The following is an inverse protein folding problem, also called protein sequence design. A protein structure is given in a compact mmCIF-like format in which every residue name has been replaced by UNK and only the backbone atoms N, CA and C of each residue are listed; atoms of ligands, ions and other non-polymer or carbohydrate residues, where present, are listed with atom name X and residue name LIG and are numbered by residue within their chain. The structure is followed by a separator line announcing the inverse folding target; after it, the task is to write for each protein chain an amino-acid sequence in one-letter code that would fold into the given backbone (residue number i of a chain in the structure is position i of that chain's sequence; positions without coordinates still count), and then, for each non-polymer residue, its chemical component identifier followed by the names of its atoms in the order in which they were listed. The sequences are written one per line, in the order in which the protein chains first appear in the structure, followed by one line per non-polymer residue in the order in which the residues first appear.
data_IF_819431513103
#
_entry.id   IF_819431513103
#
_cell.length_a   1.000
_cell.length_b   1.000
_cell.length_c   1.000
_cell.angle_alpha   90.00
_cell.angle_beta   90.00
_cell.angle_gamma   90.00
#
_symmetry.space_group_name_H-M   'P 1'
#
loop_
_entity.id
_entity.type
_entity.pdbx_description
1 polymer ?
#
# COMPACT_ATOMS: atom_id res chain seq x y z
N UNK A 1 -5.19 20.09 -13.23
CA UNK A 1 -4.19 18.88 -13.59
C UNK A 1 -4.20 17.20 -12.78
N UNK A 2 -4.38 17.57 -11.58
CA UNK A 2 -3.99 16.39 -11.00
C UNK A 2 -5.50 15.69 -11.42
N UNK A 3 -6.69 15.99 -11.51
CA UNK A 3 -7.87 14.94 -12.13
C UNK A 3 -7.21 14.17 -12.74
N UNK A 4 -6.30 14.87 -13.75
CA UNK A 4 -5.85 13.98 -15.01
C UNK A 4 -5.03 12.42 -14.39
N UNK A 5 -3.87 12.56 -13.45
CA UNK A 5 -3.02 12.14 -12.32
C UNK A 5 -3.90 11.38 -11.73
N UNK A 6 -4.69 11.58 -11.13
CA UNK A 6 -5.71 10.62 -10.44
C UNK A 6 -6.42 9.36 -11.13
N UNK A 7 -6.84 9.88 -12.51
CA UNK A 7 -7.29 8.82 -13.60
C UNK A 7 -5.93 8.28 -14.03
N UNK A 8 -5.19 8.53 -13.80
CA UNK A 8 -3.61 7.63 -14.64
C UNK A 8 -3.22 6.94 -13.11
N UNK A 9 -3.33 7.33 -12.43
CA UNK A 9 -3.15 6.35 -11.47
C UNK A 9 -4.07 5.44 -11.02
N UNK A 10 -5.31 5.68 -10.90
CA UNK A 10 -6.14 4.75 -11.05
C UNK A 10 -6.43 3.38 -12.13
N UNK A 11 -5.95 4.07 -13.18
CA UNK A 11 -5.53 3.25 -14.45
C UNK A 11 -4.49 2.01 -14.12
N UNK A 12 -3.18 3.05 -13.71
CA UNK A 12 -2.10 2.13 -13.66
C UNK A 12 -2.41 1.37 -12.43
N UNK A 13 -3.00 1.79 -11.41
CA UNK A 13 -3.35 0.21 -10.43
C UNK A 13 -3.70 -0.63 -10.72
N UNK A 14 -5.26 -0.16 -12.10
CA UNK A 14 -6.02 -1.46 -12.99
C UNK A 14 -5.42 -2.17 -13.35
N UNK A 15 -4.17 -1.75 -13.83
CA UNK A 15 -3.34 -2.18 -15.02
C UNK A 15 -2.03 -3.43 -14.21
N UNK A 16 -2.00 -3.07 -12.87
CA UNK A 16 -0.98 -3.52 -12.32
C UNK A 16 -1.48 -4.81 -11.65
N UNK A 17 -2.75 -4.10 -11.13
CA UNK A 17 -3.44 -5.72 -10.64
C UNK A 17 -3.94 -6.71 -11.47
N UNK A 18 -4.38 -6.29 -12.79
CA UNK A 18 -4.69 -7.11 -13.99
C UNK A 18 -3.13 -8.31 -13.83
N UNK A 19 -1.76 -7.28 -14.29
CA UNK A 19 -1.19 -8.30 -14.64
C UNK A 19 -0.47 -9.10 -13.31
N UNK A 20 -0.42 -8.72 -12.10
CA UNK A 20 -0.17 -9.57 -10.73
C UNK A 20 -1.07 -10.48 -10.59
N UNK A 21 -2.76 -10.13 -11.09
CA UNK A 21 -3.75 -11.63 -11.06
C UNK A 21 -3.62 -12.48 -12.00
N UNK A 22 -3.06 -12.03 -13.37
CA UNK A 22 -2.80 -13.04 -14.23
C UNK A 22 -1.70 -13.81 -14.18
N UNK A 23 -0.54 -13.34 -13.72
CA UNK A 23 0.57 -14.34 -13.02
C UNK A 23 0.79 -14.79 -11.60
N UNK A 24 -0.62 -14.90 -11.05
CA UNK A 24 -1.04 -15.59 -9.89
C UNK A 24 -0.29 -16.87 -10.15
N UNK A 25 0.18 -17.44 -9.33
CA UNK A 25 0.59 -18.89 -9.07
C UNK A 25 -0.22 -19.59 -7.58
N UNK A 26 -0.52 -18.80 -6.60
CA UNK A 26 -0.80 -19.28 -5.79
C UNK A 26 -1.73 -18.36 -4.78
N UNK A 27 -2.78 -18.48 -4.23
CA UNK A 27 -3.14 -18.11 -2.99
C UNK A 27 -2.64 -17.99 -1.63
N UNK A 28 -1.55 -17.24 -1.51
CA UNK A 28 -1.15 -17.21 0.00
C UNK A 28 -1.23 -15.81 0.08
N UNK A 29 0.08 -15.40 1.44
CA UNK A 29 -0.48 -14.20 2.08
C UNK A 29 0.39 -12.77 1.26
N UNK A 30 0.97 -13.46 -0.05
CA UNK A 30 1.25 -12.20 -0.65
C UNK A 30 0.35 -11.72 -1.64
N UNK A 31 -1.03 -12.84 -1.50
CA UNK A 31 -2.09 -11.95 -2.27
C UNK A 31 -2.76 -10.70 -1.19
N UNK A 32 -2.46 -10.60 -0.23
CA UNK A 32 -3.04 -9.45 0.88
C UNK A 32 -2.74 -8.01 -0.39
N UNK A 33 -1.36 -7.99 -1.14
CA UNK A 33 -1.22 -6.97 -2.09
C UNK A 33 -2.47 -6.49 -2.57
N UNK A 34 -3.22 -7.19 -3.15
CA UNK A 34 -4.68 -6.99 -4.34
C UNK A 34 -5.16 -6.05 -3.07
N UNK A 35 -5.86 -6.36 -2.09
CA UNK A 35 -6.48 -5.36 -1.21
C UNK A 35 -5.93 -4.29 -1.06
N UNK A 36 -4.78 -4.15 -0.92
CA UNK A 36 -4.14 -2.81 -1.16
C UNK A 36 -4.25 -2.27 -2.42
N UNK A 37 -3.83 -2.60 -3.88
CA UNK A 37 -4.31 -2.41 -4.66
C UNK A 37 -5.50 -1.93 -5.13
N UNK A 38 -6.71 -2.35 -4.47
CA UNK A 38 -8.19 -2.75 -4.97
C UNK A 38 -8.65 -1.02 -3.92
N UNK A 39 -7.88 -0.95 -2.83
CA UNK A 39 -7.63 0.49 -1.78
C UNK A 39 -7.51 1.13 -2.66
N UNK A 40 -5.96 1.22 -3.10
CA UNK A 40 -5.68 2.41 -4.05
C UNK A 40 -6.15 2.96 -5.34
N UNK A 41 -6.68 2.07 -6.26
CA UNK A 41 -8.34 1.83 -7.21
C UNK A 41 -8.84 2.70 -6.78
N UNK A 42 -9.79 2.36 -5.56
CA UNK A 42 -10.94 3.40 -5.03
C UNK A 42 -10.62 4.15 -4.36
N UNK A 43 -9.46 4.61 -3.84
CA UNK A 43 -8.67 5.73 -3.62
C UNK A 43 -8.81 6.39 -4.20
N UNK A 44 -8.10 6.56 -5.38
CA UNK A 44 -7.55 7.55 -6.78
C UNK A 44 -8.53 8.30 -7.73
N UNK A 45 -9.73 6.89 -7.67
CA UNK A 45 -10.91 6.71 -8.30
C UNK A 45 -11.77 7.91 -7.99
N UNK A 46 -12.23 7.83 -6.52
CA UNK A 46 -13.15 8.88 -5.88
C UNK A 46 -12.15 9.76 -6.17
N UNK A 47 -11.00 9.82 -6.00
CA UNK A 47 -10.97 11.68 -5.81
C UNK A 47 -10.73 12.05 -7.50
N UNK A 48 -10.57 11.54 -8.33
CA UNK A 48 -10.21 11.15 -10.02
C UNK A 48 -11.94 12.24 -10.44
N UNK A 49 -13.01 11.49 -9.46
CA UNK A 49 -14.21 12.08 -10.09
C UNK A 49 -14.99 12.68 -8.71
N UNK A 50 -14.37 13.10 -7.89
CA UNK A 50 -15.24 13.72 -6.27
C UNK A 50 -15.51 15.39 -7.28
N UNK A 51 -15.30 15.86 -8.50
CA UNK A 51 -14.99 17.41 -8.75
C UNK A 51 -16.81 17.13 -9.43
N UNK A 52 -16.47 16.29 -10.06
CA UNK A 52 -18.04 15.61 -10.99
C UNK A 52 -19.46 15.12 -10.17
N UNK A 53 -18.84 14.57 -9.14
CA UNK A 53 -20.07 14.53 -7.90
C UNK A 53 -20.53 15.24 -7.18
N UNK A 54 -19.93 16.43 -6.78
CA UNK A 54 -19.89 17.83 -5.99
C UNK A 54 -19.66 17.31 -4.74
N UNK A 55 -19.97 18.99 -4.32
CA UNK A 55 -19.54 18.62 -2.67
C UNK A 55 -21.63 18.22 -1.49
N UNK A 56 -21.11 17.72 -1.02
CA UNK A 56 -22.47 16.79 -0.30
C UNK A 56 -22.17 15.48 0.43
N UNK A 57 -23.27 14.53 1.14
CA UNK A 57 -23.09 13.55 1.60
C UNK A 57 -22.86 12.44 1.06
N UNK A 58 -22.88 12.68 -0.13
CA UNK A 58 -22.45 11.09 -1.05
C UNK A 58 -20.60 11.28 -1.63
N UNK A 59 -20.24 12.47 -1.87
CA UNK A 59 -18.62 12.52 -1.85
C UNK A 59 -18.13 12.64 -0.62
N UNK A 60 -18.91 13.08 0.45
CA UNK A 60 -18.32 12.62 1.99
C UNK A 60 -18.35 10.90 2.74
N UNK A 61 -19.36 10.49 2.26
CA UNK A 61 -19.31 9.04 2.71
C UNK A 61 -18.53 8.05 1.80
N UNK A 62 -18.39 8.24 0.39
CA UNK A 62 -17.24 8.00 -0.64
C UNK A 62 -15.87 8.11 0.17
N UNK A 63 -15.63 9.54 0.60
CA UNK A 63 -14.29 9.96 1.07
C UNK A 63 -13.96 9.04 2.53
N UNK A 64 -15.40 8.90 3.36
CA UNK A 64 -14.95 8.07 4.69
C UNK A 64 -14.54 7.08 4.19
N UNK A 65 -15.45 6.15 3.06
CA UNK A 65 -14.72 4.83 2.94
C UNK A 65 -13.35 4.91 2.43
N UNK A 66 -12.44 5.83 2.11
CA UNK A 66 -11.40 5.94 1.81
C UNK A 66 -10.36 5.80 2.88
N UNK A 67 -10.56 6.60 3.70
CA UNK A 67 -9.94 6.76 5.55
C UNK A 67 -9.93 5.21 5.59
N UNK A 68 -11.10 4.45 6.13
CA UNK A 68 -11.33 3.27 6.35
C UNK A 68 -10.36 2.12 5.55
N UNK A 69 -10.55 2.15 4.41
CA UNK A 69 -10.08 1.42 3.06
C UNK A 69 -8.83 1.68 3.51
N UNK A 70 -8.01 2.52 3.77
CA UNK A 70 -7.10 2.87 4.25
C UNK A 70 -6.49 2.71 5.22
N UNK A 71 -6.75 2.51 6.73
CA UNK A 71 -6.70 1.67 8.05
C UNK A 71 -6.92 0.37 7.92
N UNK A 72 -7.66 -0.32 7.01
CA UNK A 72 -7.45 -1.54 7.02
C UNK A 72 -6.35 -2.09 5.64
N UNK A 73 -6.25 -1.95 5.12
CA UNK A 73 -5.59 -2.44 3.75
C UNK A 73 -4.19 -2.20 4.10
N UNK A 74 -4.00 -0.67 4.07
CA UNK A 74 -2.62 -0.64 4.13
C UNK A 74 -1.91 -1.28 5.16
N UNK A 75 -2.16 -1.87 6.45
CA UNK A 75 -1.32 -2.33 7.07
C UNK A 75 -1.10 -3.79 6.82
N UNK A 76 -2.03 -4.58 6.07
CA UNK A 76 -1.65 -5.79 5.12
C UNK A 76 -0.46 -5.99 4.62
N UNK A 77 0.19 -4.71 3.99
CA UNK A 77 1.75 -5.09 3.37
C UNK A 77 2.25 -6.04 4.59
N UNK A 78 1.80 -5.96 5.66
CA UNK A 78 3.04 -6.95 6.74
C UNK A 78 2.89 -7.95 6.63
N UNK A 79 1.63 -8.36 6.21
CA UNK A 79 1.07 -10.30 5.84
C UNK A 79 1.65 -10.36 4.27
N UNK A 80 1.72 -9.72 3.69
CA UNK A 80 2.55 -9.74 2.37
C UNK A 80 4.20 -10.02 2.40
N UNK A 81 4.25 -9.11 3.56
CA UNK A 81 6.06 -9.16 3.97
C UNK A 81 6.32 -10.84 4.42
N UNK A 82 5.71 -10.88 5.68
CA UNK A 82 6.17 -12.53 5.97
C UNK A 82 5.51 -13.49 4.94
N UNK A 83 4.55 -13.32 3.72
CA UNK A 83 4.56 -14.18 2.53
C UNK A 83 5.43 -14.25 1.75
N UNK A 84 6.25 -13.04 1.56
CA UNK A 84 7.63 -13.01 0.57
C UNK A 84 8.51 -13.73 1.36
N UNK A 85 8.91 -13.92 2.71
CA UNK A 85 9.58 -14.77 3.47
C UNK A 85 9.28 -15.98 3.52
N UNK A 86 8.37 -16.42 3.19
CA UNK A 86 8.14 -17.95 3.82
C UNK A 86 8.20 -18.07 2.05
N UNK A 87 7.82 -17.40 0.88
CA UNK A 87 7.99 -17.88 -0.69
C UNK A 87 9.53 -18.04 -0.72
N UNK A 88 10.01 -17.26 0.09
CA UNK A 88 11.66 -17.12 -0.35
C UNK A 88 12.35 -18.49 0.60
N UNK A 89 11.61 -19.24 1.09
CA UNK A 89 11.78 -20.48 2.30
C UNK A 89 13.16 -19.71 3.33
N UNK A 90 13.24 -18.74 3.63
CA UNK A 90 13.64 -17.98 4.92
C UNK A 90 13.22 -19.38 6.20
N UNK A 91 14.28 -19.46 6.87
CA UNK A 91 14.18 -21.12 7.67
C UNK A 91 13.45 -19.93 8.79
N UNK A 92 13.65 -18.97 9.48
CA UNK A 92 13.68 -18.64 10.74
C UNK A 92 12.35 -17.83 10.87
N UNK A 93 11.78 -17.34 9.20
CA UNK A 93 10.67 -16.61 9.20
C UNK A 93 9.18 -17.51 9.07
N UNK A 94 9.41 -19.09 9.00
CA UNK A 94 8.44 -19.98 9.43
C UNK A 94 8.22 -20.61 10.23
N UNK A 95 8.83 -20.11 11.39
CA UNK A 95 8.61 -20.51 12.75
C UNK A 95 6.86 -19.85 13.07
N UNK A 96 6.12 -20.46 13.83
CA UNK A 96 4.50 -19.87 14.27
C UNK A 96 4.39 -18.89 15.06
N UNK A 97 5.83 -18.67 16.00
CA UNK A 97 5.80 -17.59 16.80
C UNK A 97 6.31 -16.09 15.88
N UNK A 98 7.24 -16.05 14.76
CA UNK A 98 7.49 -15.18 13.70
C UNK A 98 5.99 -15.02 12.93
N UNK A 99 5.61 -15.93 12.81
CA UNK A 99 4.05 -15.31 11.86
C UNK A 99 3.13 -14.92 12.73
N UNK A 100 2.85 -15.38 14.09
CA UNK A 100 1.78 -14.86 14.95
C UNK A 100 2.72 -13.15 15.51
N UNK A 101 3.77 -12.93 15.28
CA UNK A 101 4.23 -11.55 15.58
C UNK A 101 3.67 -10.49 13.96
N UNK A 102 4.09 -11.07 13.14
CA UNK A 102 3.73 -10.45 12.17
C UNK A 102 1.90 -9.93 12.14
N UNK A 103 1.38 -11.34 12.43
CA UNK A 103 -0.15 -11.12 12.32
C UNK A 103 -0.71 -9.95 13.86
N UNK A 104 0.05 -9.93 14.86
CA UNK A 104 -0.24 -9.22 15.67
C UNK A 104 0.28 -7.59 15.61
N UNK A 105 1.18 -7.49 14.75
CA UNK A 105 2.26 -6.19 14.32
C UNK A 105 0.90 -6.00 13.43
N UNK A 106 0.84 -6.40 12.64
CA UNK A 106 -0.29 -6.14 11.62
C UNK A 106 -1.86 -5.45 12.43
N UNK A 107 -2.52 -6.75 13.32
CA UNK A 107 -3.29 -6.01 13.95
C UNK A 107 -3.20 -4.88 14.63
N UNK A 108 -2.43 -4.52 15.50
CA UNK A 108 -1.34 -3.20 16.33
C UNK A 108 -1.85 -1.92 15.15
N UNK A 109 -1.25 -2.35 13.85
CA UNK A 109 -1.10 -0.98 13.21
C UNK A 109 -2.24 -0.41 12.61
N UNK A 110 -3.39 -1.67 12.34
CA UNK A 110 -4.53 -1.50 12.35
C UNK A 110 -5.55 -0.37 13.47
N UNK A 111 -5.22 -0.88 14.73
CA UNK A 111 -5.89 -0.26 15.92
C UNK A 111 -5.18 1.09 16.03
N UNK A 112 -3.57 1.29 15.57
CA UNK A 112 -3.32 3.08 15.88
C UNK A 112 -3.85 3.65 14.77
N UNK A 113 -4.38 3.26 13.58
CA UNK A 113 -4.72 4.16 12.96
C UNK A 113 -6.13 4.11 12.80
N UNK A 114 -6.57 3.61 13.30
CA UNK A 114 -8.13 3.56 13.58
C UNK A 114 -8.04 4.68 14.82
N UNK A 115 -7.42 4.53 16.24
CA UNK A 115 -7.67 5.37 17.34
C UNK A 115 -7.14 6.68 16.94
N UNK A 116 -5.74 6.82 16.00
CA UNK A 116 -5.78 8.08 15.30
C UNK A 116 -6.20 8.89 14.44
N UNK A 117 -6.32 8.11 13.39
CA UNK A 117 -6.92 9.10 12.49
C UNK A 117 -8.33 8.65 11.81
N UNK A 118 -9.06 8.06 12.29
CA UNK A 118 -10.26 7.12 11.40
C UNK A 118 -11.46 7.11 12.44
N UNK A 119 -11.14 7.09 13.47
CA UNK A 119 -12.48 6.77 14.48
C UNK A 119 -13.54 8.19 14.56
N UNK A 120 -12.59 8.99 14.78
CA UNK A 120 -13.25 10.27 15.42
C UNK A 120 -12.73 11.67 14.04
N UNK A 121 -13.01 10.81 12.79
CA UNK A 121 -13.02 11.53 11.95
C UNK A 121 -13.45 12.47 11.39
N UNK A 122 -13.42 13.75 11.48
CA UNK A 122 -14.16 14.68 11.21
C UNK A 122 -13.75 15.44 9.23
N UNK A 123 -14.93 15.66 8.79
CA UNK A 123 -14.37 15.60 7.30
C UNK A 123 -14.49 17.04 6.86
N UNK A 124 -13.58 18.08 6.20
CA UNK A 124 -13.98 18.89 5.78
C UNK A 124 -13.47 19.32 3.79
N UNK A 125 -14.28 19.58 3.62
CA UNK A 125 -13.83 19.85 1.55
C UNK A 125 -12.88 20.69 1.77
N UNK A 126 -12.01 20.11 0.85
CA UNK A 126 -10.93 21.10 0.02
C UNK A 126 -10.63 20.55 -1.36
N UNK A 127 -10.70 22.03 -1.81
CA UNK A 127 -10.28 22.41 -3.66
C UNK A 127 -9.12 22.74 -3.42
N UNK A 128 -8.19 21.72 -4.52
CA UNK A 128 -7.10 22.13 -4.33
C UNK A 128 -6.28 21.43 -5.38
N UNK A 129 -5.42 21.91 -6.47
CA UNK A 129 -4.77 21.90 -7.41
C UNK A 129 -6.31 21.02 -8.93
N UNK A 130 -7.56 21.82 -9.06
CA UNK A 130 -8.64 21.09 -9.52
C UNK A 130 -9.08 20.04 -9.38
N UNK A 131 -8.73 19.52 -8.07
CA UNK A 131 -9.65 18.50 -7.31
C UNK A 131 -10.70 18.87 -6.09
N UNK A 132 -11.62 18.08 -6.00
CA UNK A 132 -12.50 18.43 -4.89
C UNK A 132 -12.81 16.85 -4.04
N UNK A 133 -12.21 17.05 -2.90
CA UNK A 133 -11.66 15.69 -1.89
C UNK A 133 -12.72 16.49 -0.50
N UNK A 134 -13.29 15.52 0.00
CA UNK A 134 -13.05 15.39 1.65
C UNK A 134 -11.51 15.07 2.51
N UNK A 135 -11.37 16.08 3.18
CA UNK A 135 -10.25 15.23 3.82
C UNK A 135 -10.39 15.64 5.58
N UNK A 136 -9.75 15.13 6.24
CA UNK A 136 -9.53 15.38 7.73
C UNK A 136 -9.32 16.86 7.95
N UNK A 137 -10.59 16.93 8.91
CA UNK A 137 -10.78 18.69 9.25
C UNK A 137 -9.00 19.41 10.36
N UNK A 138 -9.14 18.25 11.21
CA UNK A 138 -7.53 18.35 12.16
C UNK A 138 -6.44 17.13 11.39
N UNK A 139 -6.06 17.76 10.15
CA UNK A 139 -4.76 17.20 9.79
C UNK A 139 -3.81 16.73 10.73
N UNK A 140 -3.27 15.08 11.42
CA UNK A 140 -2.38 15.22 12.26
C UNK A 140 -1.11 16.28 11.76
N UNK A 141 -0.66 16.59 13.21
CA UNK A 141 0.94 17.55 13.00
C UNK A 141 1.79 16.95 12.55
N UNK A 142 2.02 15.14 12.74
CA UNK A 142 3.23 14.82 12.69
C UNK A 142 3.22 13.71 11.32
N UNK A 143 4.03 12.96 10.89
CA UNK A 143 4.49 12.23 9.97
C UNK A 143 3.05 11.08 9.81
N UNK A 144 2.96 10.21 9.49
CA UNK A 144 2.06 9.25 9.11
C UNK A 144 2.22 8.08 10.07
N UNK A 145 2.30 7.68 11.01
CA UNK A 145 2.80 6.99 12.00
C UNK A 145 2.50 5.52 11.38
N UNK A 146 1.54 5.02 11.08
CA UNK A 146 1.26 3.53 10.63
C UNK A 146 2.29 3.19 9.28
N UNK A 147 1.70 4.32 8.68
CA UNK A 147 2.84 3.94 6.85
C UNK A 147 4.05 4.14 7.23
N UNK A 148 4.62 4.64 8.42
CA UNK A 148 6.45 4.78 8.55
C UNK A 148 6.79 3.62 9.03
N UNK A 149 5.33 2.59 10.04
CA UNK A 149 5.54 1.69 10.44
C UNK A 149 5.67 0.21 9.64
N UNK A 150 4.85 0.42 8.75
CA UNK A 150 4.79 -0.89 7.43
C UNK A 150 5.86 -0.61 6.58
N UNK A 151 6.24 0.60 6.24
CA UNK A 151 7.85 1.18 5.94
C UNK A 151 8.61 0.52 6.68
N UNK A 152 8.74 -0.01 7.86
CA UNK A 152 9.92 -0.36 8.82
C UNK A 152 9.58 -2.01 8.24
N UNK A 153 8.44 -2.64 8.08
CA UNK A 153 8.30 -4.27 7.84
C UNK A 153 8.51 -4.26 6.30
N UNK A 154 8.66 -3.33 5.14
CA UNK A 154 9.00 -3.54 4.24
C UNK A 154 10.72 -3.62 3.57
N UNK A 155 11.04 -2.59 4.07
CA UNK A 155 12.67 -2.15 5.01
C UNK A 155 13.03 -3.32 4.90
N UNK A 156 12.86 -3.93 6.26
CA UNK A 156 13.52 -4.93 6.94
C UNK A 156 13.61 -6.24 6.06
N UNK A 157 11.89 -6.45 5.18
CA UNK A 157 12.09 -7.72 4.45
C UNK A 157 12.73 -7.80 3.04
N UNK A 158 12.71 -6.38 2.50
CA UNK A 158 13.83 -6.25 1.72
C UNK A 158 15.16 -6.48 1.62
N UNK A 159 15.42 -6.28 2.68
CA UNK A 159 16.73 -6.24 3.04
C UNK A 159 17.16 -7.62 3.34
N UNK A 160 15.87 -8.51 3.56
CA UNK A 160 16.26 -9.97 4.21
C UNK A 160 16.78 -10.37 3.19
N UNK A 161 15.17 -10.03 1.56
CA UNK A 161 15.02 -10.59 0.39
C UNK A 161 16.48 -10.53 -0.11
N UNK A 162 17.02 -9.55 0.09
CA UNK A 162 18.32 -9.09 -0.83
C UNK A 162 19.26 -9.80 -0.24
N UNK A 163 20.04 -10.18 1.02
CA UNK A 163 20.65 -10.32 1.57
C UNK A 163 20.57 -12.49 1.19
N UNK A 164 19.12 -12.54 1.02
CA UNK A 164 19.13 -14.33 1.26
C UNK A 164 18.68 -14.79 -0.28
N UNK A 165 17.80 -13.71 -0.88
CA UNK A 165 17.53 -14.21 -2.12
C UNK A 165 17.69 -13.51 -3.63
N UNK A 166 18.78 -12.61 -3.06
CA UNK A 166 19.51 -11.75 -3.86
C UNK A 166 18.49 -10.68 -4.99
N UNK A 167 17.17 -10.37 -4.66
CA UNK A 167 16.74 -9.93 -5.12
C UNK A 167 15.77 -8.16 -4.35
N UNK A 168 16.68 -7.40 -4.40
CA UNK A 168 16.59 -5.59 -4.35
C UNK A 168 15.30 -5.09 -4.11
N UNK A 169 14.84 -5.25 -5.70
CA UNK A 169 13.24 -4.26 -5.96
C UNK A 169 12.36 -4.14 -4.82
N UNK A 170 12.23 -4.70 -3.86
CA UNK A 170 11.04 -4.68 -2.32
C UNK A 170 11.96 -3.54 -1.70
N UNK A 171 13.67 -3.57 -1.73
CA UNK A 171 13.97 -2.89 -1.07
C UNK A 171 14.07 -1.06 -1.34
N UNK A 172 14.40 -1.38 -2.72
CA UNK A 172 14.61 -0.16 -3.36
C UNK A 172 13.28 0.99 -3.43
N UNK A 173 12.37 -0.06 -3.83
CA UNK A 173 10.74 0.50 -3.38
C UNK A 173 9.84 1.39 -2.40
N UNK A 174 10.63 0.57 -0.59
CA UNK A 174 10.23 0.38 0.17
C UNK A 174 10.96 1.72 0.65
N UNK A 175 12.26 1.74 0.71
CA UNK A 175 13.21 3.10 1.08
C UNK A 175 13.02 4.21 -0.34
N UNK A 176 12.56 4.30 -1.51
CA UNK A 176 12.22 5.69 -2.57
C UNK A 176 10.96 5.72 -1.62
N UNK A 177 9.71 5.33 -1.29
CA UNK A 177 8.57 5.49 -0.56
C UNK A 177 8.53 5.79 0.58
N UNK A 178 9.41 5.66 1.77
CA UNK A 178 9.97 6.35 2.79
C UNK A 178 10.67 7.73 2.89
N UNK A 179 11.43 7.73 1.97
CA UNK A 179 11.93 8.83 1.87
C UNK A 179 11.01 10.07 1.04
N UNK A 180 9.66 9.48 -0.08
CA UNK A 180 8.83 10.42 -0.63
C UNK A 180 7.92 11.02 0.32
N UNK A 181 7.46 10.03 1.00
CA UNK A 181 6.58 9.98 2.46
C UNK A 181 7.06 10.65 3.98
N UNK A 182 8.74 10.86 3.95
CA UNK A 182 9.17 11.49 4.98
C UNK A 182 9.36 13.41 4.65
N UNK A 183 9.77 13.42 3.15
CA UNK A 183 10.58 14.70 2.89
C UNK A 183 9.31 15.67 2.23
N UNK A 184 8.57 16.38 2.60
CA UNK A 184 7.83 17.71 2.06
C UNK A 184 8.57 17.65 0.32
N UNK A 185 7.73 17.50 -0.46
CA UNK A 185 8.45 17.44 -1.88
C UNK A 185 7.50 18.45 -2.01
N UNK A 186 8.65 19.82 -2.91
CA UNK A 186 7.84 21.17 -3.38
C UNK A 186 7.99 20.99 -4.62
N UNK A 187 6.54 20.11 -5.09
CA UNK A 187 5.86 20.24 -5.93
C UNK A 187 4.35 20.65 -5.99
N UNK A 188 3.66 21.71 -6.87
CA UNK A 188 2.14 21.87 -6.42
C UNK A 188 0.92 21.11 -6.85
N UNK A 189 1.39 19.70 -6.33
CA UNK A 189 0.40 18.65 -6.79
C UNK A 189 0.12 17.97 -5.60
N UNK A 190 -1.22 17.44 -4.99
CA UNK A 190 -1.86 16.70 -4.06
C UNK A 190 -1.32 14.85 -4.57
N UNK A 191 -0.98 15.06 -6.15
CA UNK A 191 -0.82 13.41 -6.29
C UNK A 191 0.29 12.55 -6.63
N UNK A 192 1.41 13.95 -5.96
CA UNK A 192 2.84 13.18 -5.85
C UNK A 192 3.55 11.76 -5.19
N UNK A 193 2.59 12.17 -3.96
CA UNK A 193 3.06 11.08 -3.21
C UNK A 193 2.43 9.39 -3.98
N UNK A 194 1.34 9.48 -4.76
CA UNK A 194 0.50 8.38 -5.05
C UNK A 194 1.70 7.62 -6.85
N UNK A 195 2.67 8.80 -7.28
CA UNK A 195 3.90 8.24 -7.50
C UNK A 195 4.61 7.34 -6.97
N UNK A 196 4.94 7.59 -5.85
CA UNK A 196 5.75 6.86 -4.84
C UNK A 196 5.08 5.74 -5.12
N UNK A 197 3.92 5.89 -4.25
CA UNK A 197 3.34 4.32 -4.27
C UNK A 197 2.90 3.67 -5.43
N UNK A 198 2.78 3.99 -6.18
CA UNK A 198 2.81 3.00 -7.65
C UNK A 198 3.85 2.43 -7.94
N UNK A 199 5.04 3.04 -7.54
CA UNK A 199 6.57 2.62 -7.67
C UNK A 199 6.81 1.64 -6.96
N UNK A 200 6.21 1.39 -5.25
CA UNK A 200 5.98 0.66 -4.29
C UNK A 200 5.57 -0.30 -4.50
N UNK A 201 4.33 -0.39 -4.79
CA UNK A 201 3.21 -1.67 -5.44
C UNK A 201 4.13 -2.32 -6.52
N UNK A 202 4.40 -1.37 -7.61
CA UNK A 202 4.82 -2.18 -8.72
C UNK A 202 6.10 -2.99 -8.43
N UNK A 203 7.11 -2.37 -7.40
CA UNK A 203 8.20 -3.39 -7.10
C UNK A 203 7.91 -4.79 -6.04
N UNK A 204 6.64 -4.15 -5.46
CA UNK A 204 6.02 -5.74 -4.57
C UNK A 204 5.23 -6.68 -5.35
N UNK A 205 4.74 -6.47 -6.10
CA UNK A 205 4.16 -7.30 -8.05
C UNK A 205 4.91 -8.13 -8.39
N UNK A 206 6.11 -7.12 -8.88
CA UNK A 206 7.32 -7.48 -9.56
C UNK A 206 7.76 -8.55 -8.23
N UNK A 207 8.14 -8.32 -7.16
CA UNK A 207 8.87 -9.38 -6.14
C UNK A 207 7.88 -10.60 -5.59
N UNK A 208 6.97 -10.81 -5.80
CA UNK A 208 5.66 -11.87 -5.53
C UNK A 208 5.88 -12.66 -6.70
N UNK A 209 5.86 -11.99 -8.23
CA UNK A 209 6.01 -12.96 -9.13
C UNK A 209 7.13 -13.11 -9.47
N UNK A 210 8.24 -13.18 -9.13
CA UNK A 210 9.41 -13.47 -9.19
C UNK A 210 9.54 -14.61 -8.03
N UNK A 211 9.03 -14.38 -6.89
CA UNK A 211 8.94 -15.49 -5.77
C UNK A 211 7.90 -16.65 -6.11
N UNK A 212 7.41 -16.51 -6.61
CA UNK A 212 6.81 -17.21 -6.89
C UNK A 212 6.71 -18.70 -8.16
N UNK A 213 7.59 -17.50 -9.21
CA UNK A 213 8.11 -18.25 -10.18
C UNK A 213 9.34 -19.34 -9.97
N UNK A 214 10.02 -18.67 -8.87
CA UNK A 214 11.16 -19.33 -8.21
C UNK A 214 10.71 -20.61 -7.44
N UNK A 215 9.58 -20.44 -7.10
CA UNK A 215 9.01 -21.79 -6.30
C UNK A 215 8.80 -22.60 -6.83
N UNK A 216 7.92 -22.56 -8.33
CA UNK A 216 7.50 -23.74 -8.78
C UNK A 216 8.56 -24.51 -10.00
N UNK A 217 9.83 -23.79 -9.89
CA UNK A 217 10.60 -24.28 -10.44
C UNK A 217 11.57 -25.36 -9.60
N UNK A 218 11.75 -24.87 -8.80
CA UNK A 218 12.04 -25.80 -7.71
C UNK A 218 11.21 -27.30 -7.27
N UNK A 219 9.92 -27.39 -7.18
CA UNK A 219 8.66 -28.28 -7.31
C UNK A 219 8.87 -29.22 -8.54
N UNK A 220 9.54 -28.60 -8.84
CA UNK A 220 9.40 -29.70 -10.38
C UNK A 220 10.76 -30.26 -10.32
N UNK A 221 11.94 -30.36 -9.28
CA UNK A 221 13.13 -30.81 -9.14
C UNK A 221 13.05 -31.90 -7.88
N UNK A 222 11.62 -32.13 -7.26
CA UNK A 222 11.57 -33.23 -6.39
C UNK A 222 10.95 -34.58 -7.10
#
# INVERSE_FOLDING_TARGET
MDTALYFFFTAAYIGLTIWGVTQQRSWNFTAFLYLVLVGLIYDNGIIAIGKYIGEGSVLESLNLLRFWSHAFFTPLLVLFCWGAMNLAHIRWARQRAVFYGFMLYTAALIIIELALETWSLELMTEQQYGVLRYVSAEPASGPPIMVLLVTVALVFTGAVLWRKAGWKWMLIGAVIMGIGSAVPIPVDSSAVTNAFELFLLFTLVWTKNRLETNEKSKGFKK
#
